data_IF_022376641780
#
_entry.id   IF_022376641780
#
_cell.length_a   1.000
_cell.length_b   1.000
_cell.length_c   1.000
_cell.angle_alpha   90.00
_cell.angle_beta   90.00
_cell.angle_gamma   90.00
#
_symmetry.space_group_name_H-M   'P 1'
#
loop_
_entity.id
_entity.type
_entity.pdbx_description
1 polymer ?
#
# COMPACT_ATOMS: atom_id res chain seq x y z
N UNK A 1 -6.44 -19.54 4.03
CA UNK A 1 -5.83 -17.99 3.88
C UNK A 1 -4.71 -18.39 2.94
N UNK A 2 -4.57 -17.48 1.22
CA UNK A 2 -3.76 -18.03 0.91
C UNK A 2 -1.98 -16.30 1.34
N UNK A 3 -0.95 -17.22 1.83
CA UNK A 3 0.36 -16.43 2.21
C UNK A 3 0.74 -15.04 1.34
N UNK A 4 0.88 -14.01 1.83
CA UNK A 4 0.99 -12.94 1.38
C UNK A 4 3.22 -13.38 0.81
N UNK A 5 2.88 -13.00 -0.29
CA UNK A 5 4.60 -13.16 -0.89
C UNK A 5 5.68 -12.27 -1.31
N UNK A 6 6.97 -11.81 -0.85
CA UNK A 6 7.69 -11.12 -1.08
C UNK A 6 9.00 -11.59 -1.35
N UNK A 7 9.42 -11.31 -2.78
CA UNK A 7 10.70 -12.44 -3.02
C UNK A 7 10.07 -13.63 -2.77
N UNK A 8 11.27 -14.03 -2.07
CA UNK A 8 11.15 -15.66 -1.23
C UNK A 8 10.95 -16.40 -0.11
N UNK A 9 10.03 -14.99 0.50
CA UNK A 9 9.46 -14.95 1.61
C UNK A 9 8.17 -14.72 1.65
N UNK A 10 7.07 -15.72 2.53
CA UNK A 10 5.63 -15.96 2.75
C UNK A 10 5.78 -15.65 3.83
N UNK A 11 5.03 -14.57 4.08
CA UNK A 11 4.55 -14.03 5.43
C UNK A 11 2.83 -14.36 5.54
N UNK A 12 2.81 -14.96 6.51
CA UNK A 12 1.15 -15.25 7.39
C UNK A 12 0.99 -14.76 8.54
N UNK A 13 -0.23 -15.16 9.37
CA UNK A 13 -0.46 -14.44 10.48
C UNK A 13 -1.15 -15.56 11.44
N UNK A 14 -0.80 -15.12 12.46
CA UNK A 14 -1.57 -16.32 13.93
C UNK A 14 -2.14 -15.15 14.67
N UNK A 15 -3.46 -15.83 15.49
CA UNK A 15 -3.74 -15.28 16.02
C UNK A 15 -3.83 -15.96 17.33
N UNK A 16 -2.96 -16.95 17.85
CA UNK A 16 -3.05 -18.29 18.86
C UNK A 16 -1.63 -17.79 19.25
N UNK A 17 -1.62 -17.73 20.66
CA UNK A 17 -0.45 -17.32 21.35
C UNK A 17 -0.81 -18.34 22.94
N UNK A 18 0.36 -18.45 23.06
CA UNK A 18 0.90 -18.97 25.05
C UNK A 18 1.51 -18.34 25.91
N UNK A 19 0.48 -18.25 26.85
CA UNK A 19 1.15 -17.12 27.75
C UNK A 19 2.83 -17.53 28.67
N UNK A 20 3.35 -16.40 28.59
CA UNK A 20 5.11 -17.28 28.80
C UNK A 20 4.87 -16.50 30.59
N UNK A 21 4.73 -15.37 30.40
CA UNK A 21 5.40 -14.50 31.69
C UNK A 21 4.40 -13.63 31.94
N UNK A 22 3.82 -12.67 33.22
CA UNK A 22 3.62 -11.55 33.54
C UNK A 22 3.96 -11.11 34.57
N UNK A 23 3.57 -9.99 34.82
CA UNK A 23 4.24 -9.38 36.09
C UNK A 23 3.53 -9.13 37.37
N UNK A 24 2.16 -9.86 37.32
CA UNK A 24 1.36 -10.12 38.56
C UNK A 24 2.22 -10.39 39.53
N UNK A 25 2.32 -9.36 40.70
CA UNK A 25 2.81 -9.71 42.18
C UNK A 25 4.21 -9.09 42.25
N UNK A 26 4.84 -8.60 40.96
CA UNK A 26 5.79 -7.57 41.08
C UNK A 26 4.94 -6.26 41.88
N UNK A 27 5.74 -5.23 41.81
CA UNK A 27 5.91 -4.11 42.12
C UNK A 27 6.20 -2.95 41.01
N UNK A 28 6.03 -3.59 39.58
CA UNK A 28 6.29 -2.56 38.54
C UNK A 28 5.05 -1.73 38.83
N UNK A 29 5.33 -0.50 38.14
CA UNK A 29 4.37 0.15 37.93
C UNK A 29 3.31 0.43 37.02
N UNK A 30 3.36 -0.49 35.45
CA UNK A 30 2.43 -0.55 34.36
C UNK A 30 2.96 -2.19 34.80
N UNK A 31 1.52 -3.28 33.82
CA UNK A 31 1.46 -4.08 33.85
C UNK A 31 1.89 -4.72 32.47
N UNK A 32 2.60 -6.50 32.44
CA UNK A 32 2.99 -6.72 31.17
C UNK A 32 2.41 -8.14 31.10
N UNK A 33 2.37 -8.82 30.03
CA UNK A 33 2.25 -9.99 29.95
C UNK A 33 2.83 -10.45 28.30
N UNK A 34 3.95 -11.36 29.01
CA UNK A 34 4.63 -12.16 27.14
C UNK A 34 3.79 -13.19 26.65
N UNK A 35 3.79 -13.38 26.15
CA UNK A 35 3.22 -14.52 24.99
C UNK A 35 3.97 -15.03 23.89
N UNK A 36 4.24 -16.13 23.65
CA UNK A 36 5.09 -16.75 22.27
C UNK A 36 3.86 -16.97 21.43
N UNK A 37 3.54 -16.77 20.00
CA UNK A 37 3.45 -16.80 19.27
C UNK A 37 2.67 -18.19 18.71
N UNK A 38 1.94 -18.92 18.24
CA UNK A 38 1.99 -20.32 18.43
C UNK A 38 1.57 -20.15 16.53
N UNK A 39 2.54 -21.64 16.30
CA UNK A 39 2.37 -21.80 14.66
C UNK A 39 1.70 -23.12 14.42
N UNK A 40 1.02 -23.88 15.63
CA UNK A 40 0.36 -25.15 15.59
C UNK A 40 -0.64 -25.43 15.00
N UNK A 41 -1.27 -24.62 14.15
CA UNK A 41 -2.26 -24.87 12.93
C UNK A 41 -1.54 -25.14 12.15
N UNK A 42 -2.44 -26.04 11.18
CA UNK A 42 -2.21 -26.94 10.14
C UNK A 42 -1.54 -25.75 9.03
N UNK A 43 -1.90 -24.78 8.70
CA UNK A 43 -1.84 -23.91 7.68
C UNK A 43 -0.59 -23.21 8.11
N UNK A 44 -0.10 -23.31 9.30
CA UNK A 44 0.93 -22.45 9.87
C UNK A 44 1.64 -23.48 10.59
N UNK A 45 1.79 -24.70 10.07
CA UNK A 45 3.16 -25.56 10.70
C UNK A 45 4.69 -25.18 9.81
N UNK A 46 4.60 -24.81 8.60
CA UNK A 46 5.55 -24.57 7.77
C UNK A 46 6.17 -22.93 7.92
N UNK A 47 5.75 -22.28 9.19
CA UNK A 47 5.55 -20.67 9.83
C UNK A 47 6.36 -20.83 10.94
N UNK A 48 7.13 -19.76 11.20
CA UNK A 48 7.86 -19.56 12.27
C UNK A 48 8.02 -17.97 12.89
N UNK A 49 7.96 -18.14 13.77
CA UNK A 49 7.81 -16.61 14.58
C UNK A 49 8.93 -16.05 14.62
N UNK A 50 9.16 -14.25 14.48
CA UNK A 50 9.99 -13.75 14.60
C UNK A 50 10.30 -13.01 15.96
N UNK A 51 9.59 -13.33 16.83
CA UNK A 51 10.04 -12.68 18.24
C UNK A 51 8.45 -12.99 19.02
N UNK A 52 9.11 -13.06 20.62
CA UNK A 52 7.52 -12.97 21.04
C UNK A 52 7.11 -11.57 20.96
N UNK A 53 6.01 -11.51 21.60
CA UNK A 53 4.83 -10.54 22.01
C UNK A 53 4.94 -10.00 23.45
N UNK A 54 5.17 -8.71 23.75
CA UNK A 54 4.44 -7.84 24.73
C UNK A 54 3.40 -6.98 24.58
N UNK A 55 2.35 -7.29 25.73
CA UNK A 55 1.12 -6.40 25.78
C UNK A 55 1.31 -5.70 27.26
N UNK A 56 0.61 -4.59 27.11
CA UNK A 56 0.53 -3.86 28.50
C UNK A 56 -0.30 -3.84 29.35
N UNK A 57 -0.75 -5.31 29.44
CA UNK A 57 -2.32 -5.35 30.43
C UNK A 57 -1.75 -7.00 30.80
N UNK A 58 -2.99 -7.76 31.33
CA UNK A 58 -2.89 -9.08 31.79
C UNK A 58 -4.11 -9.77 31.01
N UNK A 59 -4.86 -9.03 29.54
CA UNK A 59 -5.52 -9.43 29.12
C UNK A 59 -5.47 -10.88 27.88
N UNK A 60 -5.90 -11.92 28.05
CA UNK A 60 -6.23 -12.50 26.80
C UNK A 60 -5.65 -12.04 25.56
N UNK A 61 -5.01 -12.52 25.06
CA UNK A 61 -4.96 -12.05 23.56
C UNK A 61 -5.65 -12.79 22.45
N UNK A 62 -5.55 -14.30 22.60
CA UNK A 62 -5.70 -14.95 21.56
C UNK A 62 -6.88 -14.19 20.87
N UNK A 63 -7.69 -14.38 19.57
CA UNK A 63 -8.20 -13.98 18.77
C UNK A 63 -8.56 -12.24 19.04
N UNK A 64 -7.70 -11.58 19.00
CA UNK A 64 -8.16 -10.17 19.67
C UNK A 64 -6.65 -9.56 18.97
N UNK A 65 -5.51 -10.33 19.09
CA UNK A 65 -4.31 -9.64 18.39
C UNK A 65 -3.72 -10.39 17.56
N UNK A 66 -3.20 -9.50 16.30
CA UNK A 66 -2.86 -10.45 15.09
C UNK A 66 -0.66 -10.38 15.10
N UNK A 67 -0.31 -11.40 14.76
CA UNK A 67 0.69 -10.67 14.46
C UNK A 67 1.26 -11.53 13.16
N UNK A 68 2.11 -11.33 12.49
CA UNK A 68 3.10 -11.85 11.53
C UNK A 68 3.86 -12.94 11.65
N UNK A 69 3.96 -14.30 10.93
CA UNK A 69 5.11 -15.42 10.81
C UNK A 69 5.20 -15.51 9.35
N UNK A 70 6.33 -15.72 9.07
CA UNK A 70 6.97 -15.90 7.85
C UNK A 70 7.43 -17.92 8.07
N UNK A 71 7.46 -17.88 6.68
CA UNK A 71 7.82 -19.12 5.78
C UNK A 71 9.12 -19.17 4.67
N UNK A 72 10.11 -19.86 4.28
CA UNK A 72 10.84 -19.88 3.05
C UNK A 72 9.79 -19.98 2.05
N UNK A 73 9.19 -19.98 0.83
CA UNK A 73 9.08 -20.09 -0.57
C UNK A 73 9.68 -21.46 -0.63
N UNK A 74 10.50 -21.51 -0.85
CA UNK A 74 11.56 -23.28 -0.78
C UNK A 74 11.51 -23.76 0.61
N UNK A 75 11.20 -24.80 0.91
CA UNK A 75 11.58 -25.40 2.34
C UNK A 75 12.82 -26.27 2.19
N UNK A 76 13.15 -26.39 1.09
CA UNK A 76 14.24 -27.22 0.92
C UNK A 76 15.83 -26.46 1.09
N UNK A 77 15.42 -25.42 0.32
CA UNK A 77 16.70 -24.46 -0.36
C UNK A 77 16.42 -23.18 0.01
N UNK A 78 16.06 -22.79 0.68
CA UNK A 78 14.87 -21.15 1.61
C UNK A 78 16.41 -20.67 1.93
N UNK A 79 16.29 -19.06 1.92
CA UNK A 79 17.61 -18.86 1.82
C UNK A 79 17.24 -17.50 2.99
N UNK A 80 15.75 -16.88 3.06
CA UNK A 80 15.00 -16.01 3.11
C UNK A 80 15.29 -16.04 4.51
N UNK A 81 15.23 -17.00 5.47
CA UNK A 81 15.33 -16.83 7.09
C UNK A 81 16.46 -18.16 7.48
N UNK A 82 17.22 -18.20 8.75
CA UNK A 82 18.04 -18.09 9.65
C UNK A 82 17.63 -18.83 10.81
N UNK A 83 18.40 -19.92 11.26
CA UNK A 83 18.48 -19.44 13.22
C UNK A 83 19.18 -18.30 13.68
N UNK A 84 18.74 -17.55 14.19
CA UNK A 84 20.17 -16.63 15.28
C UNK A 84 21.06 -17.61 15.21
N UNK A 85 22.53 -17.55 15.39
CA UNK A 85 23.68 -17.91 16.29
C UNK A 85 23.67 -18.16 17.22
N UNK A 86 23.22 -17.10 18.27
CA UNK A 86 23.05 -17.68 19.62
C UNK A 86 22.04 -16.09 20.26
N UNK A 87 21.95 -16.09 21.59
CA UNK A 87 21.49 -14.68 22.00
C UNK A 87 21.93 -14.34 23.16
N UNK A 88 21.95 -12.87 23.07
CA UNK A 88 22.47 -12.38 23.97
C UNK A 88 21.36 -11.55 25.50
N UNK A 89 21.67 -11.59 26.67
CA UNK A 89 20.63 -11.61 27.41
C UNK A 89 20.75 -10.22 27.67
N UNK A 90 19.12 -9.49 27.46
CA UNK A 90 19.13 -7.93 27.65
C UNK A 90 18.25 -7.41 29.16
N UNK A 91 17.74 -8.36 29.57
CA UNK A 91 16.98 -8.60 30.71
C UNK A 91 16.38 -9.29 31.74
N UNK A 92 16.38 -9.60 33.08
CA UNK A 92 16.38 -10.46 33.90
C UNK A 92 15.47 -10.47 35.07
N UNK A 93 14.36 -10.38 35.31
CA UNK A 93 14.00 -10.67 36.29
C UNK A 93 14.17 -12.06 37.38
N UNK A 94 15.41 -11.52 38.19
CA UNK A 94 15.60 -12.48 39.33
C UNK A 94 15.91 -11.65 40.29
N UNK A 95 15.93 -12.37 42.11
CA UNK A 95 16.05 -12.09 42.96
C UNK A 95 15.56 -12.89 44.14
N UNK A 96 16.04 -13.02 45.61
CA UNK A 96 15.81 -14.06 46.32
C UNK A 96 13.77 -14.21 46.80
N UNK A 97 13.37 -12.52 46.26
CA UNK A 97 12.09 -12.61 46.68
C UNK A 97 11.03 -12.62 44.81
N UNK A 98 11.75 -13.41 43.88
CA UNK A 98 11.00 -13.18 42.22
C UNK A 98 10.44 -14.53 42.71
N UNK A 99 9.02 -15.09 42.80
CA UNK A 99 7.80 -15.29 42.61
C UNK A 99 8.09 -16.53 41.24
N UNK A 100 8.05 -15.86 39.78
CA UNK A 100 8.31 -15.40 38.55
C UNK A 100 9.34 -15.16 37.78
N UNK A 101 10.34 -15.91 37.48
CA UNK A 101 11.39 -15.45 37.06
C UNK A 101 11.07 -16.03 35.12
N UNK A 102 11.45 -14.89 34.79
CA UNK A 102 11.67 -14.49 33.54
C UNK A 102 12.78 -13.62 32.66
N UNK A 103 13.65 -13.79 31.86
CA UNK A 103 14.66 -12.89 31.09
C UNK A 103 14.15 -12.89 29.43
N UNK A 104 14.47 -11.64 29.07
CA UNK A 104 14.49 -11.27 27.87
C UNK A 104 15.92 -11.25 26.80
N UNK A 105 16.00 -11.67 25.74
CA UNK A 105 17.20 -12.74 24.94
C UNK A 105 16.81 -11.79 23.53
N UNK A 106 17.57 -11.24 22.91
CA UNK A 106 18.05 -10.49 22.25
C UNK A 106 18.29 -11.70 21.07
N UNK A 107 18.27 -11.84 19.86
CA UNK A 107 18.74 -13.06 18.87
C UNK A 107 20.46 -12.27 18.15
N UNK A 108 21.60 -13.08 18.00
CA UNK A 108 22.43 -12.39 17.12
C UNK A 108 22.49 -13.31 16.43
N UNK A 109 22.15 -12.63 15.19
CA UNK A 109 21.56 -12.79 13.94
C UNK A 109 22.73 -13.24 12.92
N UNK A 110 23.11 -13.92 12.55
CA UNK A 110 23.68 -14.52 11.16
C UNK A 110 24.39 -13.45 10.21
N UNK A 111 25.25 -13.19 9.51
CA UNK A 111 25.94 -12.05 8.78
C UNK A 111 24.61 -12.43 7.48
N UNK A 112 24.45 -11.14 7.20
CA UNK A 112 22.94 -10.62 5.75
C UNK A 112 21.84 -11.18 6.79
N UNK A 113 21.63 -11.08 7.68
CA UNK A 113 20.31 -11.35 8.43
C UNK A 113 20.17 -10.85 9.81
N UNK A 114 19.24 -10.30 10.17
CA UNK A 114 18.39 -9.70 10.86
C UNK A 114 17.30 -10.15 12.31
N UNK A 115 17.27 -9.64 13.62
CA UNK A 115 16.53 -10.30 14.52
C UNK A 115 15.37 -9.13 14.13
N UNK A 116 13.83 -9.45 13.82
CA UNK A 116 12.75 -8.67 13.93
C UNK A 116 12.27 -8.81 15.48
N UNK A 117 12.54 -9.43 16.57
CA UNK A 117 12.05 -8.87 17.95
C UNK A 117 12.43 -9.71 18.33
N UNK A 118 12.33 -9.57 20.15
CA UNK A 118 12.83 -10.34 21.39
C UNK A 118 12.47 -11.87 21.59
N UNK A 119 12.65 -12.29 22.46
CA UNK A 119 12.48 -13.71 22.70
C UNK A 119 12.53 -13.52 24.09
N UNK A 120 11.14 -14.32 25.35
CA UNK A 120 11.03 -14.73 26.44
C UNK A 120 11.86 -15.90 27.20
N UNK A 121 12.71 -16.31 27.71
CA UNK A 121 13.03 -17.09 28.82
C UNK A 121 12.38 -17.42 29.67
N UNK A 122 11.62 -18.77 30.17
CA UNK A 122 10.64 -19.00 30.98
C UNK A 122 11.48 -19.58 32.38
N UNK A 123 11.33 -19.05 33.71
CA UNK A 123 12.62 -19.64 34.59
C UNK A 123 14.03 -19.13 34.28
N UNK A 124 14.23 -17.60 33.81
CA UNK A 124 15.93 -17.08 32.77
C UNK A 124 16.34 -18.28 32.30
N UNK A 125 15.47 -19.15 31.88
CA UNK A 125 16.68 -20.29 30.57
C UNK A 125 16.47 -19.44 29.46
N UNK A 126 17.87 -19.73 28.99
CA UNK A 126 18.25 -19.09 27.73
C UNK A 126 17.46 -20.23 26.58
N UNK A 127 16.37 -18.81 25.70
CA UNK A 127 15.27 -20.27 24.65
C UNK A 127 15.93 -20.76 23.74
N UNK A 128 15.83 -21.90 23.13
CA UNK A 128 15.92 -22.26 21.97
C UNK A 128 16.43 -21.69 20.63
N UNK A 129 17.70 -22.34 19.97
CA UNK A 129 17.57 -21.48 18.80
C UNK A 129 16.44 -21.81 17.12
N UNK A 130 15.68 -22.38 18.06
CA UNK A 130 14.70 -22.71 16.87
C UNK A 130 13.64 -21.87 17.21
N UNK A 131 13.13 -21.12 18.76
CA UNK A 131 12.38 -20.56 18.90
C UNK A 131 11.95 -19.43 18.32
N UNK A 132 12.60 -18.79 16.99
CA UNK A 132 12.16 -17.81 15.98
C UNK A 132 12.90 -18.32 14.61
N UNK A 133 13.24 -16.81 13.82
CA UNK A 133 14.20 -17.39 12.68
C UNK A 133 14.38 -16.00 12.45
N UNK A 134 15.67 -15.40 12.18
CA UNK A 134 16.46 -14.08 11.41
C UNK A 134 16.01 -13.93 9.98
N UNK A 135 15.51 -13.22 9.68
CA UNK A 135 14.90 -12.52 8.04
C UNK A 135 16.68 -12.28 7.53
N UNK A 136 16.53 -12.21 6.15
CA UNK A 136 17.71 -11.97 5.15
C UNK A 136 17.36 -10.07 5.06
N UNK A 137 18.33 -9.44 5.43
CA UNK A 137 18.14 -8.32 5.39
C UNK A 137 17.84 -7.19 4.06
N UNK A 138 17.61 -7.74 3.42
CA UNK A 138 16.95 -7.06 1.85
C UNK A 138 15.62 -7.50 1.71
N UNK A 139 14.89 -8.15 2.75
CA UNK A 139 13.16 -8.80 2.77
C UNK A 139 12.87 -7.90 3.94
N UNK A 140 13.64 -6.98 4.43
CA UNK A 140 12.59 -5.52 5.55
C UNK A 140 13.42 -4.63 4.82
N UNK A 141 12.97 -3.74 5.86
CA UNK A 141 13.54 -1.65 5.98
C UNK A 141 13.74 -1.62 7.34
N UNK A 142 14.47 -0.67 7.66
CA UNK A 142 14.63 -0.27 9.08
C UNK A 142 13.48 0.39 9.85
N UNK A 143 13.19 0.18 10.85
CA UNK A 143 12.02 1.02 11.35
C UNK A 143 12.68 1.58 12.47
N UNK A 144 11.67 2.07 13.41
CA UNK A 144 11.96 3.25 14.20
C UNK A 144 11.04 2.69 15.68
N UNK A 145 11.57 2.51 16.93
CA UNK A 145 10.49 2.21 17.82
C UNK A 145 10.01 3.60 18.11
N UNK A 146 8.14 3.50 18.83
CA UNK A 146 7.46 4.01 18.36
C UNK A 146 6.41 4.41 19.92
N UNK A 147 6.09 3.65 20.29
CA UNK A 147 4.97 3.82 21.57
C UNK A 147 5.41 2.89 22.67
N UNK A 148 5.73 3.51 23.68
CA UNK A 148 6.61 2.20 25.24
C UNK A 148 5.08 1.32 25.20
N UNK A 149 5.16 -0.11 25.10
CA UNK A 149 4.72 -1.31 26.02
C UNK A 149 4.38 -1.46 27.55
N UNK A 150 6.00 -1.07 27.90
CA UNK A 150 6.31 -1.43 29.58
C UNK A 150 7.59 -0.79 29.83
N UNK A 151 7.73 -0.98 31.29
CA UNK A 151 9.36 -0.84 31.85
C UNK A 151 9.10 -1.27 33.31
N UNK A 152 10.32 -2.03 33.40
CA UNK A 152 10.55 -2.38 34.38
C UNK A 152 10.17 -1.93 36.29
N UNK A 153 10.31 -0.55 35.47
CA UNK A 153 10.16 0.51 37.01
C UNK A 153 10.00 0.10 37.84
N UNK A 154 10.23 -0.21 38.93
CA UNK A 154 9.49 -0.90 40.37
C UNK A 154 9.33 -2.19 40.24
N UNK A 155 9.76 -3.13 39.61
CA UNK A 155 9.64 -4.34 39.69
C UNK A 155 10.28 -5.24 40.35
N UNK A 156 11.98 -4.60 40.66
CA UNK A 156 13.01 -5.00 42.25
C UNK A 156 13.84 -5.44 41.18
N UNK A 157 13.99 -5.46 39.39
CA UNK A 157 14.75 -6.32 38.70
C UNK A 157 16.07 -5.52 38.94
N UNK A 158 17.34 -5.59 38.72
CA UNK A 158 18.82 -5.33 38.83
C UNK A 158 18.89 -4.65 37.62
N UNK A 159 18.76 -4.35 36.75
CA UNK A 159 18.52 -3.55 35.33
C UNK A 159 17.64 -3.58 34.86
N UNK A 160 17.80 -2.27 34.08
CA UNK A 160 16.41 -1.52 33.75
C UNK A 160 16.06 -2.11 32.71
N UNK A 161 14.93 -2.10 31.88
CA UNK A 161 14.11 -2.39 30.94
C UNK A 161 12.74 -1.82 30.33
N UNK A 162 12.67 -1.53 28.89
CA UNK A 162 11.64 -1.18 28.15
C UNK A 162 11.11 -1.66 27.18
N UNK A 163 10.10 -2.09 26.69
CA UNK A 163 9.56 -2.41 25.80
C UNK A 163 9.03 -1.68 24.77
N UNK A 164 9.41 -1.72 23.73
CA UNK A 164 8.64 -0.47 22.58
C UNK A 164 7.92 -1.32 21.36
N UNK A 165 6.32 -0.90 20.82
CA UNK A 165 6.36 -0.79 19.61
C UNK A 165 6.98 -0.18 18.37
N UNK A 166 7.07 -1.33 17.42
CA UNK A 166 7.55 -0.35 16.16
C UNK A 166 6.81 -0.09 15.06
N UNK A 167 7.24 1.12 14.65
CA UNK A 167 6.75 1.79 13.48
C UNK A 167 7.97 1.78 11.82
N UNK A 168 7.11 1.39 11.69
CA UNK A 168 7.92 1.36 9.79
C UNK A 168 8.02 2.92 9.19
N UNK A 169 8.59 3.23 8.33
CA UNK A 169 8.92 4.31 8.08
C UNK A 169 7.93 4.32 6.55
N UNK A 170 7.89 5.45 6.13
CA UNK A 170 6.75 5.73 4.81
C UNK A 170 7.37 4.83 3.81
N UNK A 171 6.10 4.09 3.29
CA UNK A 171 6.03 3.21 2.04
C UNK A 171 6.62 3.89 0.59
N UNK A 172 7.10 3.14 -0.27
CA UNK A 172 7.76 3.77 -1.76
C UNK A 172 6.15 3.44 -2.23
N UNK A 173 6.27 4.20 -3.55
CA UNK A 173 5.01 3.66 -4.13
C UNK A 173 4.74 2.26 -4.71
N UNK A 174 4.10 1.72 -4.73
CA UNK A 174 3.85 0.39 -4.77
C UNK A 174 3.91 -0.92 -3.99
N UNK A 175 4.61 -0.43 -3.00
CA UNK A 175 5.12 -1.10 -1.39
C UNK A 175 4.05 -0.89 -0.04
N UNK A 176 3.91 -2.34 0.59
CA UNK A 176 3.44 -2.29 1.91
C UNK A 176 4.45 -2.51 2.69
N UNK A 177 4.59 -1.95 3.44
CA UNK A 177 5.52 -2.25 4.85
C UNK A 177 5.13 -2.61 6.43
N UNK A 178 5.14 -3.75 6.93
CA UNK A 178 4.48 -4.32 7.85
C UNK A 178 5.17 -4.47 9.23
N UNK A 179 4.89 -4.11 10.18
CA UNK A 179 5.85 -4.19 11.63
C UNK A 179 5.10 -5.58 12.21
N UNK A 180 6.42 -6.42 12.57
CA UNK A 180 5.83 -8.21 12.68
C UNK A 180 5.22 -7.94 13.78
N UNK A 181 4.62 -7.35 14.62
CA UNK A 181 3.26 -7.31 15.64
C UNK A 181 4.60 -7.54 16.96
N UNK A 182 6.15 -8.10 17.02
CA UNK A 182 7.06 -8.45 17.78
C UNK A 182 6.92 -6.91 19.13
N UNK A 183 7.77 -6.99 19.95
CA UNK A 183 8.31 -6.06 20.75
C UNK A 183 10.22 -5.65 20.55
N UNK A 184 10.51 -4.43 20.69
CA UNK A 184 12.06 -4.07 20.72
C UNK A 184 11.98 -3.58 22.33
N UNK A 185 13.52 -3.82 22.47
CA UNK A 185 13.79 -3.35 23.99
C UNK A 185 14.97 -2.84 24.16
N UNK A 186 15.15 -1.85 25.15
CA UNK A 186 15.98 -1.30 25.49
C UNK A 186 16.56 -1.00 27.03
N UNK A 187 18.04 -1.19 27.17
CA UNK A 187 18.24 -1.07 28.21
C UNK A 187 18.39 0.16 29.20
N UNK A 188 16.85 0.75 29.36
CA UNK A 188 16.52 2.32 30.01
C UNK A 188 14.73 2.35 30.22
N UNK A 189 14.89 3.56 30.86
CA UNK A 189 13.16 3.59 31.01
C UNK A 189 12.83 4.57 29.91
N UNK A 190 13.24 5.36 29.04
CA UNK A 190 13.52 6.11 28.28
C UNK A 190 13.71 5.85 27.22
N UNK A 191 12.79 6.34 26.23
CA UNK A 191 13.43 5.78 24.57
C UNK A 191 14.69 5.93 24.29
N UNK A 192 15.73 5.70 24.04
CA UNK A 192 16.84 5.58 23.21
C UNK A 192 17.05 6.58 22.48
N UNK A 193 18.30 7.62 22.66
CA UNK A 193 18.41 8.99 21.88
C UNK A 193 19.02 8.34 20.45
N UNK A 194 19.50 7.13 20.86
CA UNK A 194 20.12 6.43 19.07
C UNK A 194 19.26 5.27 18.82
N UNK A 195 18.60 5.75 17.57
CA UNK A 195 18.07 4.30 17.22
C UNK A 195 18.19 2.61 17.78
N UNK A 196 17.57 2.25 18.17
CA UNK A 196 18.08 0.77 18.09
C UNK A 196 17.81 0.36 17.32
N UNK A 197 18.11 -0.62 16.18
CA UNK A 197 17.85 -1.21 14.86
C UNK A 197 16.88 -1.97 15.00
N UNK A 198 15.63 -1.25 14.67
CA UNK A 198 13.85 -2.44 14.72
C UNK A 198 13.66 -2.47 13.34
N UNK A 199 12.72 -3.30 12.76
CA UNK A 199 12.95 -3.91 11.31
C UNK A 199 11.26 -3.89 11.19
N UNK A 200 10.76 -3.54 9.80
CA UNK A 200 9.39 -3.93 9.11
C UNK A 200 9.93 -4.77 8.46
N UNK A 201 8.56 -5.78 7.94
CA UNK A 201 8.72 -6.65 6.79
C UNK A 201 8.05 -5.79 5.55
N UNK A 202 8.80 -6.26 4.11
CA UNK A 202 8.77 -5.75 2.99
C UNK A 202 7.37 -6.19 2.11
N UNK A 203 6.72 -5.78 1.77
CA UNK A 203 5.32 -6.54 0.66
C UNK A 203 5.41 -5.67 -0.51
N UNK A 204 4.46 -6.22 -1.68
CA UNK A 204 3.97 -5.57 -2.74
C UNK A 204 2.81 -4.83 -2.95
N UNK A 205 1.92 -3.84 -3.22
CA UNK A 205 1.23 -3.95 -3.79
C UNK A 205 0.75 -4.31 -5.36
N UNK A 206 0.31 -5.42 -5.12
CA UNK A 206 0.07 -5.94 -6.75
C UNK A 206 -0.70 -4.99 -7.68
N UNK A 207 -0.54 -4.27 -8.76
CA UNK A 207 -1.26 -3.65 -9.92
C UNK A 207 -1.11 -4.12 -11.20
N UNK A 208 -2.30 -4.64 -11.48
CA UNK A 208 -2.69 -5.45 -12.47
C UNK A 208 -3.43 -4.62 -13.10
N UNK A 209 -2.95 -3.87 -14.24
CA UNK A 209 -3.22 -2.83 -15.13
C UNK A 209 -4.00 -3.46 -16.00
N UNK A 210 -5.28 -2.72 -16.52
CA UNK A 210 -5.86 -3.16 -17.63
C UNK A 210 -5.51 -1.99 -19.36
N UNK A 211 -5.41 -2.73 -20.20
CA UNK A 211 -5.38 -1.63 -21.43
C UNK A 211 -6.47 -0.68 -21.12
N UNK A 212 -6.17 1.03 -21.68
CA UNK A 212 -7.10 1.62 -22.36
C UNK A 212 -8.19 1.58 -23.13
N UNK A 213 -9.27 1.52 -22.99
CA UNK A 213 -9.83 1.34 -24.36
C UNK A 213 -9.69 2.04 -25.41
N UNK A 214 -9.58 1.28 -26.87
CA UNK A 214 -9.19 1.87 -27.78
C UNK A 214 -10.14 3.46 -28.22
N UNK A 215 -9.28 4.34 -28.33
CA UNK A 215 -9.95 5.51 -28.87
C UNK A 215 -11.01 5.57 -29.87
N UNK A 216 -12.03 6.03 -30.15
CA UNK A 216 -13.18 5.87 -30.90
C UNK A 216 -12.94 7.11 -31.83
N UNK A 217 -12.08 6.99 -33.36
CA UNK A 217 -12.49 7.66 -34.02
C UNK A 217 -14.26 9.02 -34.77
N UNK A 218 -14.62 8.46 -34.03
CA UNK A 218 -16.35 9.25 -34.26
C UNK A 218 -16.59 9.88 -32.74
N UNK A 219 -17.17 10.44 -32.69
CA UNK A 219 -17.38 11.96 -31.65
C UNK A 219 -18.82 11.61 -30.88
N UNK A 220 -18.50 10.58 -29.84
CA UNK A 220 -18.94 9.77 -28.77
C UNK A 220 -18.06 9.52 -27.73
N UNK A 221 -18.79 9.57 -26.32
CA UNK A 221 -18.17 8.83 -24.94
C UNK A 221 -17.65 7.29 -25.54
N UNK A 222 -16.46 7.50 -25.24
CA UNK A 222 -15.92 5.90 -25.30
C UNK A 222 -16.14 5.03 -24.49
N UNK A 223 -16.64 3.55 -24.49
CA UNK A 223 -16.90 3.12 -23.28
C UNK A 223 -15.86 3.15 -22.23
N UNK A 224 -16.06 2.42 -21.33
CA UNK A 224 -15.40 2.23 -20.03
C UNK A 224 -14.65 1.20 -19.91
N UNK A 225 -12.99 1.84 -19.39
CA UNK A 225 -12.21 0.90 -19.89
C UNK A 225 -12.60 -0.54 -18.81
N UNK A 226 -11.54 -1.75 -19.36
CA UNK A 226 -11.57 -2.78 -18.43
C UNK A 226 -10.83 -2.00 -16.90
N UNK A 227 -11.56 -2.76 -15.81
CA UNK A 227 -10.75 -1.75 -14.41
C UNK A 227 -9.07 -2.53 -14.35
N UNK A 228 -8.53 -1.43 -13.50
CA UNK A 228 -7.25 -1.83 -13.38
C UNK A 228 -7.30 -1.90 -11.98
N UNK A 229 -6.87 -3.51 -11.30
CA UNK A 229 -7.02 -3.39 -10.00
C UNK A 229 -5.27 -3.04 -9.16
N UNK A 230 -5.78 -2.62 -7.83
CA UNK A 230 -4.76 -2.78 -6.52
C UNK A 230 -5.02 -3.62 -5.83
N UNK A 231 -4.81 -4.75 -5.79
CA UNK A 231 -4.63 -5.58 -4.34
C UNK A 231 -3.97 -5.29 -3.07
N UNK A 232 -4.75 -5.02 -2.26
CA UNK A 232 -4.32 -4.20 -1.19
C UNK A 232 -4.81 -5.26 0.33
N UNK A 233 -3.38 -5.96 1.12
CA UNK A 233 -3.50 -6.71 1.54
C UNK A 233 -4.36 -5.74 2.99
N UNK A 234 -5.28 -7.14 3.79
CA UNK A 234 -6.45 -6.32 4.74
C UNK A 234 -5.74 -5.44 5.86
N UNK A 235 -4.78 -5.64 6.27
CA UNK A 235 -3.83 -5.19 7.22
C UNK A 235 -3.54 -3.39 6.93
N UNK A 236 -3.43 -3.24 5.32
CA UNK A 236 -3.43 -2.13 5.08
C UNK A 236 -5.40 -1.21 4.91
N UNK A 237 -6.38 -1.94 5.02
CA UNK A 237 -7.31 -1.06 4.66
C UNK A 237 -8.02 -1.49 5.90
N UNK A 238 -8.90 -0.28 6.63
CA UNK A 238 -9.98 -0.32 7.84
C UNK A 238 -10.92 -0.84 7.44
N UNK A 239 -12.17 -1.64 7.28
CA UNK A 239 -12.96 -2.09 7.60
C UNK A 239 -14.11 -1.41 8.55
N UNK A 240 -15.09 -0.59 8.02
CA UNK A 240 -16.20 -0.35 9.03
C UNK A 240 -17.12 -1.42 9.82
N UNK A 241 -17.24 -2.29 9.22
CA UNK A 241 -18.30 -3.79 9.33
C UNK A 241 -17.58 -5.16 9.42
N UNK A 242 -16.26 -5.32 9.56
CA UNK A 242 -15.48 -6.45 9.87
C UNK A 242 -14.01 -6.42 10.98
N UNK A 243 -14.34 -6.59 12.07
CA UNK A 243 -12.56 -6.87 12.97
C UNK A 243 -11.82 -7.13 11.84
N UNK A 244 -10.61 -6.55 12.91
CA UNK A 244 -9.21 -7.56 11.70
C UNK A 244 -9.35 -8.79 11.80
N UNK A 245 -9.76 -9.27 12.81
CA UNK A 245 -9.83 -10.82 12.58
C UNK A 245 -11.03 -10.98 11.58
N UNK A 246 -11.87 -10.93 11.67
CA UNK A 246 -12.69 -10.91 10.28
C UNK A 246 -12.42 -10.36 8.93
N UNK A 247 -12.02 -9.96 8.64
CA UNK A 247 -11.06 -8.81 7.49
C UNK A 247 -9.90 -9.89 7.28
N UNK A 248 -9.25 -10.75 8.09
CA UNK A 248 -8.01 -11.65 7.96
C UNK A 248 -8.80 -12.95 7.32
N UNK A 249 -9.69 -13.55 8.06
CA UNK A 249 -10.00 -14.66 7.23
C UNK A 249 -11.13 -14.40 6.24
N UNK A 250 -12.24 -13.26 5.98
CA UNK A 250 -13.32 -13.19 4.89
C UNK A 250 -12.46 -12.16 3.96
N UNK A 251 -11.99 -11.30 3.91
CA UNK A 251 -11.44 -10.50 2.96
C UNK A 251 -9.73 -10.54 3.18
N UNK A 252 -8.89 -11.39 3.17
CA UNK A 252 -7.63 -11.17 3.72
C UNK A 252 -6.63 -10.27 2.37
N UNK A 253 -7.39 -9.64 1.07
CA UNK A 253 -7.18 -9.03 0.18
C UNK A 253 -8.62 -8.43 -0.22
N UNK A 254 -7.87 -6.93 -0.60
CA UNK A 254 -9.08 -5.95 -0.98
C UNK A 254 -8.46 -5.97 -2.32
N UNK A 255 -9.76 -5.14 -2.94
CA UNK A 255 -9.59 -4.65 -4.42
C UNK A 255 -9.70 -3.12 -4.93
N UNK A 256 -8.64 -2.48 -4.95
CA UNK A 256 -9.29 -0.90 -5.38
C UNK A 256 -9.00 -1.02 -6.99
N UNK A 257 -10.20 -1.11 -7.02
CA UNK A 257 -10.15 -1.28 -8.54
C UNK A 257 -10.43 0.77 -8.98
N UNK A 258 -9.88 0.72 -10.50
CA UNK A 258 -10.16 1.95 -11.15
C UNK A 258 -10.55 1.77 -12.75
N UNK A 259 -11.36 2.67 -13.35
CA UNK A 259 -11.79 2.76 -14.68
C UNK A 259 -11.70 3.93 -15.49
N UNK A 260 -11.46 3.77 -16.35
CA UNK A 260 -10.89 4.84 -16.88
C UNK A 260 -11.76 5.04 -18.24
N UNK A 261 -12.96 6.36 -18.35
CA UNK A 261 -13.50 6.70 -19.36
C UNK A 261 -13.39 8.01 -19.84
N UNK A 262 -12.50 7.78 -21.45
CA UNK A 262 -12.36 8.53 -22.20
C UNK A 262 -13.38 9.46 -23.08
N UNK A 263 -13.69 10.38 -22.71
CA UNK A 263 -14.80 11.24 -23.72
C UNK A 263 -14.26 12.43 -24.53
N UNK A 264 -14.61 12.87 -25.32
CA UNK A 264 -14.40 14.36 -26.52
C UNK A 264 -14.94 15.09 -25.38
N UNK A 265 -14.26 16.37 -24.84
CA UNK A 265 -14.57 17.37 -23.93
C UNK A 265 -15.00 18.43 -24.66
N UNK A 266 -14.58 18.89 -25.43
CA UNK A 266 -14.62 20.30 -26.32
C UNK A 266 -13.98 20.14 -27.73
N UNK A 267 -14.42 20.60 -29.04
CA UNK A 267 -13.77 20.51 -30.49
C UNK A 267 -14.20 22.14 -30.85
N UNK A 268 -12.94 22.38 -31.55
CA UNK A 268 -12.71 23.68 -32.71
C UNK A 268 -12.36 23.64 -33.75
N UNK A 269 -13.19 24.37 -34.69
CA UNK A 269 -12.84 24.06 -35.98
C UNK A 269 -12.52 25.77 -36.48
N UNK A 270 -11.32 26.01 -36.98
CA UNK A 270 -10.53 26.96 -37.63
C UNK A 270 -11.04 27.49 -39.37
N UNK A 271 -12.15 27.91 -39.66
CA UNK A 271 -12.30 28.03 -41.44
C UNK A 271 -11.74 29.12 -41.89
N UNK A 272 -10.99 29.99 -40.63
CA UNK A 272 -10.48 30.99 -41.52
C UNK A 272 -9.27 31.27 -41.78
N UNK A 273 -8.80 32.34 -42.49
CA UNK A 273 -7.42 32.47 -42.80
C UNK A 273 -6.16 33.11 -42.11
N UNK A 274 -7.11 33.32 -40.32
CA UNK A 274 -6.17 33.88 -38.98
C UNK A 274 -6.08 32.76 -38.21
N UNK A 275 -5.45 32.64 -36.95
CA UNK A 275 -5.27 32.09 -36.26
C UNK A 275 -6.56 32.60 -35.17
N UNK A 276 -8.04 31.54 -34.50
CA UNK A 276 -8.34 31.80 -33.08
C UNK A 276 -7.80 30.92 -32.28
N UNK A 277 -8.09 31.86 -31.16
CA UNK A 277 -7.71 31.79 -29.94
C UNK A 277 -8.89 31.27 -29.03
N UNK A 278 -9.59 29.95 -28.92
CA UNK A 278 -10.86 29.75 -27.78
C UNK A 278 -10.33 29.28 -26.26
N UNK A 279 -11.52 29.62 -25.26
CA UNK A 279 -11.10 29.33 -24.09
C UNK A 279 -12.40 28.43 -23.85
N UNK A 280 -11.91 27.20 -22.99
CA UNK A 280 -12.87 26.20 -22.57
C UNK A 280 -12.60 25.78 -20.92
N UNK A 281 -13.55 25.52 -20.45
CA UNK A 281 -13.60 25.78 -18.89
C UNK A 281 -13.60 24.31 -18.45
N UNK A 282 -12.40 23.33 -18.66
CA UNK A 282 -12.67 22.27 -17.97
C UNK A 282 -12.67 21.81 -16.31
N UNK A 283 -13.08 20.96 -16.41
CA UNK A 283 -12.87 20.08 -14.82
C UNK A 283 -11.51 19.78 -14.71
N UNK A 284 -11.35 19.54 -13.27
CA UNK A 284 -10.29 18.93 -13.25
C UNK A 284 -10.01 18.58 -11.45
N UNK A 285 -9.35 17.17 -11.15
CA UNK A 285 -9.33 16.95 -9.77
C UNK A 285 -10.72 15.94 -9.20
N UNK A 286 -11.08 15.69 -8.21
CA UNK A 286 -11.61 14.89 -7.82
C UNK A 286 -12.84 15.52 -7.85
N UNK A 287 -13.87 14.70 -8.11
CA UNK A 287 -15.52 14.87 -7.69
C UNK A 287 -16.22 15.14 -6.70
N UNK A 288 -16.17 15.58 -6.04
CA UNK A 288 -16.74 15.83 -4.78
C UNK A 288 -15.34 15.95 -3.42
N UNK A 289 -15.91 15.55 -2.35
CA UNK A 289 -14.47 15.01 -1.21
C UNK A 289 -14.50 13.79 -1.00
N UNK A 290 -14.81 12.55 -1.64
CA UNK A 290 -14.95 11.39 -1.65
C UNK A 290 -13.87 10.57 -1.23
N UNK A 291 -12.28 11.44 -1.51
CA UNK A 291 -11.10 10.81 -0.76
C UNK A 291 -11.01 10.71 0.33
N UNK A 292 -11.33 12.13 0.89
CA UNK A 292 -11.38 12.35 2.79
C UNK A 292 -12.34 11.31 3.12
N UNK A 293 -13.59 10.92 2.96
CA UNK A 293 -14.39 10.05 3.26
C UNK A 293 -13.85 8.68 3.27
N UNK A 294 -13.03 7.84 2.36
CA UNK A 294 -12.63 7.07 2.05
C UNK A 294 -11.45 7.00 2.99
N UNK A 295 -10.43 7.77 3.13
CA UNK A 295 -9.38 8.29 3.91
C UNK A 295 -9.86 8.21 5.75
N UNK A 296 -11.27 9.00 5.92
CA UNK A 296 -11.63 8.16 7.05
C UNK A 296 -12.28 7.19 7.32
N UNK A 297 -13.35 6.06 6.28
CA UNK A 297 -13.67 5.09 6.62
C UNK A 297 -12.71 3.79 6.64
N UNK A 298 -11.88 3.82 5.53
CA UNK A 298 -10.56 2.89 5.17
C UNK A 298 -9.14 2.98 5.21
N UNK A 299 -8.94 3.97 5.71
CA UNK A 299 -7.62 4.74 5.77
C UNK A 299 -6.78 4.91 4.86
N UNK A 300 -7.31 4.39 3.87
CA UNK A 300 -6.16 4.62 2.76
C UNK A 300 -6.35 6.13 2.22
N UNK A 301 -4.79 6.19 1.66
CA UNK A 301 -4.52 7.76 0.67
C UNK A 301 -4.29 7.25 -0.21
N UNK A 302 -5.42 8.49 -1.62
CA UNK A 302 -3.98 8.39 -2.70
C UNK A 302 -3.29 8.68 -3.23
N UNK A 303 -2.65 9.63 -2.47
CA UNK A 303 -1.60 10.26 -3.30
C UNK A 303 0.20 9.88 -2.26
N UNK A 304 -0.21 10.43 -0.62
CA UNK A 304 0.70 10.29 0.19
C UNK A 304 0.34 8.82 0.77
N UNK A 305 1.54 8.17 1.18
CA UNK A 305 1.61 7.29 1.94
C UNK A 305 1.02 7.21 3.56
N UNK A 306 0.31 6.25 3.54
CA UNK A 306 -0.53 5.77 4.50
C UNK A 306 -0.26 4.68 5.19
N UNK A 307 -1.09 5.12 6.74
CA UNK A 307 -0.21 4.36 7.85
C UNK A 307 -1.31 3.89 9.10
N UNK A 308 -1.43 3.09 9.91
CA UNK A 308 -2.20 2.97 10.79
C UNK A 308 -1.86 4.01 11.83
N UNK A 309 -2.87 4.63 12.15
CA UNK A 309 -3.13 5.71 13.37
C UNK A 309 -3.42 4.62 14.42
N UNK A 310 -2.55 4.37 15.30
CA UNK A 310 -3.04 3.24 16.61
C UNK A 310 -4.20 3.78 17.36
N UNK A 311 -5.05 2.64 17.43
CA UNK A 311 -5.09 2.68 19.01
C UNK A 311 -4.42 0.91 19.17
N UNK A 312 -4.15 0.13 20.04
CA UNK A 312 -3.65 -0.59 20.41
C UNK A 312 -4.30 -1.89 20.18
N UNK A 313 -5.00 -1.87 18.56
CA UNK A 313 -5.37 -3.49 18.47
C UNK A 313 -4.76 -4.38 17.25
N UNK A 314 -4.03 -3.08 15.90
CA UNK A 314 -3.63 -3.32 14.70
C UNK A 314 -2.11 -3.20 14.58
N UNK A 315 -1.66 -4.17 13.83
CA UNK A 315 -0.61 -3.96 13.07
C UNK A 315 0.12 -2.59 12.40
N UNK A 316 1.14 -2.54 13.24
CA UNK A 316 1.72 -1.01 12.28
C UNK A 316 2.19 -1.33 10.93
N UNK A 317 1.81 -0.56 10.50
CA UNK A 317 2.14 -0.55 8.56
C UNK A 317 2.05 0.95 8.15
N UNK A 318 3.06 0.58 6.63
CA UNK A 318 2.86 1.87 5.98
C UNK A 318 2.74 1.51 4.81
N UNK A 319 1.65 1.98 4.05
CA UNK A 319 1.20 1.71 2.32
C UNK A 319 1.33 3.02 1.49
N UNK A 320 1.68 2.39 0.16
CA UNK A 320 1.42 4.03 -0.50
C UNK A 320 1.35 3.13 -2.18
N UNK A 321 0.29 3.68 -2.44
CA UNK A 321 -0.20 3.50 -4.66
C UNK A 321 0.72 3.93 -5.20
N UNK A 322 0.87 3.59 -5.84
CA UNK A 322 1.65 4.20 -7.28
C UNK A 322 1.05 5.16 -8.21
N UNK A 323 1.76 5.89 -8.37
CA UNK A 323 1.40 7.86 -8.83
C UNK A 323 0.64 7.26 -10.07
N UNK A 324 0.54 6.94 -11.17
CA UNK A 324 -0.32 6.95 -12.34
C UNK A 324 -1.36 6.75 -11.87
N UNK A 325 -1.33 4.93 -11.35
CA UNK A 325 -2.69 4.85 -10.96
C UNK A 325 -3.81 5.53 -9.85
N UNK A 326 -3.21 6.23 -9.02
CA UNK A 326 -3.79 7.35 -8.31
C UNK A 326 -3.64 9.12 -8.70
N UNK A 327 -3.43 8.87 -9.82
CA UNK A 327 -3.08 10.47 -10.41
C UNK A 327 -2.00 11.24 -9.62
N UNK A 328 -1.37 10.62 -8.99
CA UNK A 328 -0.11 11.59 -7.71
C UNK A 328 0.60 12.35 -8.53
N UNK A 329 0.91 12.38 -9.71
CA UNK A 329 1.61 13.40 -10.68
C UNK A 329 0.87 14.56 -11.06
N UNK A 330 -0.82 14.79 -10.55
CA UNK A 330 -1.72 15.79 -11.04
C UNK A 330 -0.88 17.10 -10.23
N UNK A 331 -0.44 18.08 -10.94
CA UNK A 331 -0.59 19.05 -10.09
C UNK A 331 -1.45 19.80 -9.57
N UNK A 332 -2.36 19.67 -9.35
CA UNK A 332 -3.92 19.97 -8.50
C UNK A 332 -4.31 18.44 -7.30
N UNK A 333 -4.16 17.21 -7.66
CA UNK A 333 -4.45 16.32 -6.39
C UNK A 333 -5.62 16.00 -6.37
N UNK A 334 -6.20 15.85 -5.07
CA UNK A 334 -7.38 15.18 -4.46
C UNK A 334 -7.94 16.12 -3.54
N UNK A 335 -9.12 16.10 -3.36
CA UNK A 335 -10.16 16.47 -2.16
C UNK A 335 -10.88 17.58 -2.81
N UNK A 336 -10.68 18.32 -4.22
CA UNK A 336 -11.25 18.89 -4.93
C UNK A 336 -11.27 19.00 -6.10
N UNK A 337 -12.85 19.66 -6.49
CA UNK A 337 -13.36 19.71 -7.92
C UNK A 337 -12.29 21.11 -8.59
N UNK A 338 -11.45 21.59 -9.50
CA UNK A 338 -11.65 22.88 -9.77
C UNK A 338 -12.03 22.98 -11.56
N UNK A 339 -12.21 24.01 -11.19
CA UNK A 339 -12.30 24.11 -13.26
C UNK A 339 -11.40 25.03 -13.51
N UNK A 340 -10.47 24.63 -14.98
CA UNK A 340 -9.33 25.18 -15.45
C UNK A 340 -9.41 25.15 -16.55
N UNK A 341 -9.68 26.70 -16.67
CA UNK A 341 -9.43 27.20 -18.15
C UNK A 341 -8.37 26.58 -19.17
N UNK A 342 -8.96 26.16 -20.64
CA UNK A 342 -8.05 25.53 -21.40
C UNK A 342 -7.88 26.52 -22.40
N UNK A 343 -7.14 27.77 -22.82
CA UNK A 343 -6.84 28.49 -23.47
C UNK A 343 -6.15 27.59 -25.12
N UNK A 344 -6.63 27.49 -25.70
CA UNK A 344 -6.06 26.63 -27.45
C UNK A 344 -5.67 27.68 -28.25
N UNK A 345 -4.83 28.15 -28.73
CA UNK A 345 -4.58 28.33 -30.54
C UNK A 345 -5.06 27.44 -31.25
N UNK A 346 -6.05 27.78 -31.91
CA UNK A 346 -6.28 27.14 -33.54
C UNK A 346 -5.73 27.98 -34.17
N UNK A 347 -4.93 27.07 -35.29
CA UNK A 347 -4.83 27.62 -36.31
C UNK A 347 -5.18 28.36 -37.80
N UNK A 348 -4.83 28.64 -38.70
CA UNK A 348 -5.96 29.12 -39.98
C UNK A 348 -6.39 27.62 -40.17
N UNK A 349 -7.65 26.88 -41.04
CA UNK A 349 -7.54 25.79 -41.81
C UNK A 349 -7.50 24.95 -40.98
N UNK A 350 -7.21 24.65 -39.64
CA UNK A 350 -7.09 23.39 -38.52
C UNK A 350 -8.32 23.22 -37.74
N UNK A 351 -8.43 22.20 -37.10
CA UNK A 351 -9.21 21.34 -35.87
C UNK A 351 -8.89 20.46 -35.03
N UNK A 352 -9.61 20.79 -34.33
CA UNK A 352 -8.46 20.46 -32.69
C UNK A 352 -9.93 19.89 -31.95
N UNK A 353 -9.35 19.10 -31.20
CA UNK A 353 -9.84 18.32 -30.29
C UNK A 353 -9.57 18.17 -28.48
N UNK A 354 -10.39 18.38 -28.04
CA UNK A 354 -9.86 18.15 -26.20
C UNK A 354 -10.45 17.03 -25.97
N UNK A 355 -9.48 16.16 -25.72
CA UNK A 355 -10.16 14.93 -24.57
C UNK A 355 -9.63 14.63 -23.43
N UNK A 356 -10.76 14.54 -22.40
CA UNK A 356 -10.85 14.52 -21.00
C UNK A 356 -11.50 13.00 -20.84
N UNK A 357 -10.18 12.27 -19.68
CA UNK A 357 -10.56 11.10 -18.94
C UNK A 357 -11.07 11.37 -17.59
N UNK A 358 -12.16 10.32 -17.67
CA UNK A 358 -12.64 10.48 -15.67
C UNK A 358 -12.34 9.29 -15.49
N UNK A 359 -11.88 8.86 -14.35
CA UNK A 359 -11.53 7.79 -13.64
C UNK A 359 -12.64 7.64 -12.25
N UNK A 360 -13.41 6.09 -12.19
CA UNK A 360 -14.15 5.72 -11.02
C UNK A 360 -13.24 4.97 -10.51
N UNK A 361 -13.06 5.14 -9.06
CA UNK A 361 -12.77 3.87 -8.21
C UNK A 361 -13.74 3.83 -7.35
N UNK A 362 -13.50 2.19 -7.15
CA UNK A 362 -14.43 1.37 -5.88
C UNK A 362 -13.44 0.41 -5.13
N UNK A 363 -13.32 0.67 -3.91
CA UNK A 363 -12.76 -0.60 -3.07
C UNK A 363 -14.29 -1.80 -2.75
N UNK A 364 -13.42 -2.65 -3.11
CA UNK A 364 -14.02 -4.12 -3.32
C UNK A 364 -13.17 -5.15 -1.73
N UNK A 365 -14.12 -5.87 -1.31
CA UNK A 365 -13.72 -6.62 -0.25
C UNK A 365 -13.36 -8.19 -1.64
N UNK A 366 -12.82 -9.49 -0.82
CA UNK A 366 -12.71 -10.38 -1.63
C UNK A 366 -14.45 -10.83 -1.84
N UNK A 367 -15.45 -10.95 -1.59
CA UNK A 367 -16.73 -11.24 -1.91
C UNK A 367 -16.87 -10.34 -2.96
N UNK A 368 -16.49 -9.03 -3.51
CA UNK A 368 -17.20 -8.49 -4.15
C UNK A 368 -17.63 -7.43 -3.71
N UNK A 369 -18.24 -7.57 -2.28
CA UNK A 369 -19.11 -6.07 -1.78
C UNK A 369 -18.23 -4.86 -1.82
N UNK A 370 -18.75 -4.30 -1.98
CA UNK A 370 -18.32 -2.53 -2.04
C UNK A 370 -17.78 -2.54 -0.40
N UNK A 371 -16.64 -1.55 0.20
CA UNK A 371 -16.36 -0.74 1.42
C UNK A 371 -15.69 0.58 1.31
N UNK A 372 -16.72 1.30 1.49
CA UNK A 372 -16.70 2.39 1.68
C UNK A 372 -17.17 3.44 0.15
N UNK A 373 -16.70 5.15 -0.32
CA UNK A 373 -17.41 5.51 -1.20
C UNK A 373 -16.72 5.50 -2.73
N UNK A 374 -17.69 5.61 -3.27
CA UNK A 374 -16.79 5.61 -4.97
C UNK A 374 -16.60 7.29 -4.97
N UNK A 375 -15.19 7.08 -5.55
CA UNK A 375 -14.19 8.01 -6.04
C UNK A 375 -14.30 8.40 -7.65
N UNK A 376 -14.58 9.60 -7.90
CA UNK A 376 -14.74 10.06 -9.08
C UNK A 376 -13.29 11.06 -9.33
N UNK A 377 -12.47 11.07 -10.68
CA UNK A 377 -11.61 12.27 -10.80
C UNK A 377 -11.32 12.38 -12.25
N UNK A 378 -11.33 13.68 -12.12
CA UNK A 378 -11.12 14.25 -13.62
C UNK A 378 -9.63 14.61 -14.21
N UNK A 379 -9.02 14.39 -15.05
CA UNK A 379 -7.58 14.58 -15.71
C UNK A 379 -7.80 15.68 -16.13
N UNK A 380 -6.64 16.00 -16.33
CA UNK A 380 -6.40 17.26 -17.53
C UNK A 380 -6.72 16.82 -19.13
N UNK A 381 -7.40 18.00 -19.83
CA UNK A 381 -7.76 17.92 -20.83
C UNK A 381 -6.82 17.24 -22.02
N UNK A 382 -6.52 16.60 -22.87
CA UNK A 382 -5.33 15.94 -23.43
C UNK A 382 -5.75 17.01 -24.95
N UNK A 383 -5.06 17.28 -25.88
CA UNK A 383 -5.98 18.09 -27.43
C UNK A 383 -4.82 16.90 -28.33
N UNK A 384 -5.74 17.14 -29.04
CA UNK A 384 -5.32 16.36 -30.38
C UNK A 384 -6.09 17.43 -31.48
N UNK A 385 -4.58 17.82 -32.41
CA UNK A 385 -4.66 18.85 -33.49
C UNK A 385 -4.65 17.72 -34.96
N UNK A 386 -5.53 17.83 -35.57
CA UNK A 386 -5.55 17.23 -36.77
C UNK A 386 -4.76 18.06 -38.20
N UNK A 387 -4.55 17.66 -39.08
CA UNK A 387 -3.75 18.17 -40.13
C UNK A 387 -5.11 18.22 -41.06
N UNK A 388 -4.51 20.18 -42.00
CA UNK A 388 -5.92 20.05 -42.78
C UNK A 388 -6.29 18.98 -43.70
N UNK A 389 -7.56 18.39 -44.33
CA UNK A 389 -7.00 17.19 -45.49
C UNK A 389 -6.51 18.42 -46.78
N UNK A 390 -5.63 17.34 -47.41
CA UNK A 390 -5.03 18.17 -48.64
C UNK A 390 -6.61 18.51 -49.44
N UNK A 391 -6.15 19.86 -49.84
CA UNK A 391 -6.74 20.17 -50.40
C UNK A 391 -6.47 19.61 -52.17
N UNK A 392 -7.44 18.68 -52.75
CA UNK A 392 -7.33 18.43 -54.40
C UNK A 392 -7.40 19.46 -55.15
N UNK A 393 -6.18 19.16 -56.31
CA UNK A 393 -6.10 20.45 -56.77
C UNK A 393 -7.48 20.58 -58.11
N UNK A 394 -7.71 22.03 -57.64
CA UNK A 394 -9.03 21.96 -58.73
C UNK A 394 -8.74 22.20 -59.89
N UNK A 395 -8.80 20.97 -60.63
CA UNK A 395 -9.49 20.72 -62.19
C UNK A 395 -9.35 21.82 -62.79
N UNK A 396 -8.43 22.55 -63.61
CA UNK A 396 -8.55 23.64 -64.33
C UNK A 396 -9.79 23.23 -65.36
N UNK A 397 -10.94 24.32 -65.44
CA UNK A 397 -12.13 24.54 -66.18
C UNK A 397 -10.99 24.67 -67.75
N UNK A 398 -11.26 23.73 -68.78
CA UNK A 398 -10.98 23.97 -69.71
C UNK A 398 -12.15 25.29 -70.67
N UNK A 399 -11.68 26.42 -70.36
CA UNK A 399 -12.59 27.13 -71.22
C UNK A 399 -12.45 27.18 -72.71
N UNK A 400 -13.06 26.12 -73.47
CA UNK A 400 -13.44 26.17 -74.79
C UNK A 400 -14.03 27.23 -74.95
N UNK A 401 -13.23 28.21 -75.63
CA UNK A 401 -14.05 29.14 -76.57
C UNK A 401 -14.50 28.68 -77.71
N UNK A 402 -15.60 29.46 -78.12
CA UNK A 402 -15.93 28.35 -79.69
C UNK A 402 -15.29 29.31 -81.00
N UNK A 403 -14.98 28.90 -82.01
CA UNK A 403 -14.55 29.51 -83.25
C UNK A 403 -14.23 28.32 -84.51
N UNK A 404 -15.76 28.57 -84.92
CA UNK A 404 -16.62 28.71 -86.00
C UNK A 404 -15.22 28.06 -87.74
N UNK A 405 -15.74 27.29 -88.52
CA UNK A 405 -15.66 27.06 -89.79
C UNK A 405 -14.45 26.38 -90.40
N UNK A 406 -14.29 25.52 -91.31
CA UNK A 406 -13.55 25.63 -92.59
C UNK A 406 -13.19 23.98 -93.14
N UNK A 407 -14.43 23.91 -94.10
CA UNK A 407 -14.10 23.19 -95.19
C UNK A 407 -13.06 21.70 -95.35
N UNK A 408 -12.99 20.07 -95.54
CA UNK A 408 -13.26 19.83 -96.47
C UNK A 408 -13.22 18.14 -96.42
N UNK A 409 -13.88 17.77 -97.48
CA UNK A 409 -14.32 16.66 -98.06
C UNK A 409 -13.59 15.41 -98.07
N UNK A 410 -13.28 14.17 -98.38
CA UNK A 410 -14.19 13.50 -99.11
C UNK A 410 -13.77 11.48 -98.65
N UNK A 411 -14.83 10.97 -99.13
CA UNK A 411 -14.71 9.79 -99.70
C UNK A 411 -13.54 8.31 -98.53
N UNK A 412 -14.00 7.65 -98.20
CA UNK A 412 -14.99 6.68 -99.05
C UNK A 412 -15.72 5.44 -97.81
#
# INVERSE_FOLDING_TARGET
MEPLKYKDLLISFTTEFTQLWNDKGTRARQAVTFWRPSTSADNLTPFYSLGDVAVGDYQNINQHKIVAVVSEVDKANGTALRMPDDFELVWKHSGPRVRTACSVWRPIAPNGYVAMGLVCGVGNDKPPRSTLRCIREDLVVASQLDALIWNDKGSGAHTSFSAWTVAPPQASPGEALLAPGTFAGAPAYSKPATPLTAYALRTVLALHVSPLAPQQADWRPGPASAPSTYELPWFTVKDAELSPVEQLQRSPLYRLERTDRHALFASERNETDSSKLVSWNSPRGESGEHSSQLKTVSGIEMVSSWAASIPMSLLSFSARLDGEFAHGLSARGWGNLTMAEVIVHVPAHQYVDGYITRSDYTLLRKDGSQSGPELGYYSEVKLHFHEPAERAPAGSALEIAPHDVGDNTLVS
#
